data_IF_851892931453
#
_entry.id   IF_851892931453
#
_cell.length_a   1.000
_cell.length_b   1.000
_cell.length_c   1.000
_cell.angle_alpha   90.00
_cell.angle_beta   90.00
_cell.angle_gamma   90.00
#
_symmetry.space_group_name_H-M   'P 1'
#
loop_
_entity.id
_entity.type
_entity.pdbx_description
1 polymer ?
#
# COMPACT_ATOMS: atom_id res chain seq x y z
N UNK A 1 -19.77 13.39 39.64
CA UNK A 1 -18.88 13.24 38.18
C UNK A 1 -19.87 14.34 37.23
N UNK A 2 -19.51 15.39 37.17
CA UNK A 2 -19.63 16.37 36.39
C UNK A 2 -19.21 15.96 34.86
N UNK A 3 -20.47 15.98 33.76
CA UNK A 3 -20.04 15.37 32.73
C UNK A 3 -19.91 16.81 31.84
N UNK A 4 -18.19 16.67 32.23
CA UNK A 4 -17.61 18.23 31.42
C UNK A 4 -17.60 17.94 29.34
N UNK A 5 -18.60 19.17 29.14
CA UNK A 5 -18.97 18.93 27.45
C UNK A 5 -17.37 19.68 26.85
N UNK A 6 -16.90 18.78 25.75
CA UNK A 6 -15.93 18.41 25.00
C UNK A 6 -16.26 19.18 23.95
N UNK A 7 -15.52 20.42 23.74
CA UNK A 7 -15.90 21.88 22.52
C UNK A 7 -14.89 20.56 21.36
N UNK A 8 -15.33 19.65 20.86
CA UNK A 8 -14.64 18.86 19.43
C UNK A 8 -13.71 19.81 19.01
N UNK A 9 -12.69 19.58 18.63
CA UNK A 9 -11.43 20.74 17.80
C UNK A 9 -12.42 19.76 15.84
N UNK A 10 -12.77 21.32 15.46
CA UNK A 10 -13.47 21.09 14.40
C UNK A 10 -12.28 21.44 13.02
N UNK A 11 -11.11 21.49 13.58
CA UNK A 11 -9.84 21.44 12.34
C UNK A 11 -9.33 20.17 12.45
N UNK A 12 -9.54 19.21 13.35
CA UNK A 12 -9.23 17.63 13.23
C UNK A 12 -10.26 16.96 12.66
N UNK A 13 -11.51 17.13 12.92
CA UNK A 13 -12.52 16.16 12.78
C UNK A 13 -13.82 16.85 12.20
N UNK A 14 -13.73 17.95 12.07
CA UNK A 14 -14.85 18.57 11.27
C UNK A 14 -15.30 17.89 10.35
N UNK A 15 -16.49 17.97 9.95
CA UNK A 15 -17.91 17.88 9.45
C UNK A 15 -17.16 17.54 8.22
N UNK A 16 -16.33 18.16 7.41
CA UNK A 16 -15.94 17.79 5.68
C UNK A 16 -14.85 16.65 5.76
N UNK A 17 -13.82 16.30 6.69
CA UNK A 17 -12.70 15.31 7.48
C UNK A 17 -13.48 14.10 7.54
N UNK A 18 -14.65 14.15 8.61
CA UNK A 18 -15.50 12.81 8.43
C UNK A 18 -16.33 12.44 7.32
N UNK A 19 -17.30 13.99 6.90
CA UNK A 19 -17.87 12.97 5.65
C UNK A 19 -16.16 12.31 4.54
N UNK A 20 -15.20 12.99 4.82
CA UNK A 20 -14.28 13.04 3.35
C UNK A 20 -14.16 11.14 3.90
N UNK A 21 -13.97 10.45 5.05
CA UNK A 21 -13.39 9.56 5.83
C UNK A 21 -15.04 8.35 5.07
N UNK A 22 -15.41 8.66 4.99
CA UNK A 22 -16.65 7.78 4.89
C UNK A 22 -17.32 7.81 4.07
N UNK A 23 -17.23 8.52 3.02
CA UNK A 23 -17.03 8.58 1.24
C UNK A 23 -15.86 7.09 1.10
N UNK A 24 -14.77 8.15 1.57
CA UNK A 24 -13.95 7.19 1.01
C UNK A 24 -13.49 5.47 1.42
N UNK A 25 -14.42 5.35 2.54
CA UNK A 25 -14.80 3.87 3.02
C UNK A 25 -15.74 3.04 1.77
N UNK A 26 -16.97 4.31 2.26
CA UNK A 26 -17.87 3.45 1.24
C UNK A 26 -17.57 3.27 0.01
N UNK A 27 -16.71 4.11 -0.74
CA UNK A 27 -16.34 4.12 -2.60
C UNK A 27 -15.73 2.78 -2.33
N UNK A 28 -14.46 2.60 -1.26
CA UNK A 28 -13.59 1.49 -1.25
C UNK A 28 -14.89 0.08 -1.40
N UNK A 29 -16.00 0.19 -0.49
CA UNK A 29 -16.79 -0.94 -0.65
C UNK A 29 -17.21 -1.06 -1.58
N UNK A 30 -18.24 0.37 -2.44
CA UNK A 30 -18.54 -0.30 -4.16
C UNK A 30 -17.56 -0.67 -5.08
N UNK A 31 -16.32 -0.31 -4.89
CA UNK A 31 -15.58 -0.69 -5.76
C UNK A 31 -15.10 -2.31 -5.80
N UNK A 32 -14.90 -2.69 -4.22
CA UNK A 32 -14.86 -3.90 -4.36
C UNK A 32 -16.18 -4.74 -4.60
N UNK A 33 -17.49 -4.32 -3.76
CA UNK A 33 -18.47 -4.92 -4.71
C UNK A 33 -19.22 -4.81 -6.25
N UNK A 34 -18.97 -3.87 -6.73
CA UNK A 34 -19.37 -3.73 -7.76
C UNK A 34 -18.24 -4.49 -9.44
N UNK A 35 -16.93 -4.47 -8.44
CA UNK A 35 -15.63 -5.37 -9.08
C UNK A 35 -15.04 -4.51 -10.31
N UNK A 36 -15.30 -2.81 -9.83
CA UNK A 36 -14.42 -1.92 -10.54
C UNK A 36 -13.04 -2.13 -10.43
N UNK A 37 -12.20 -3.16 -10.65
CA UNK A 37 -10.50 -3.09 -10.34
C UNK A 37 -9.66 -1.94 -10.57
N UNK A 38 -10.16 -1.06 -12.09
CA UNK A 38 -9.15 -0.41 -12.82
C UNK A 38 -8.86 1.31 -11.20
N UNK A 39 -10.14 1.49 -10.62
CA UNK A 39 -10.45 1.96 -9.60
C UNK A 39 -9.82 2.45 -8.50
N UNK A 40 -9.34 0.94 -7.84
CA UNK A 40 -9.11 0.29 -6.48
C UNK A 40 -7.89 0.90 -6.25
N UNK A 41 -6.46 1.25 -6.75
CA UNK A 41 -5.44 1.67 -7.20
C UNK A 41 -5.75 3.40 -6.53
N UNK A 42 -6.28 3.99 -7.50
CA UNK A 42 -7.06 5.58 -7.51
C UNK A 42 -7.16 5.93 -5.73
N UNK A 43 -8.49 4.51 -5.56
CA UNK A 43 -9.64 4.94 -4.04
C UNK A 43 -8.08 4.76 -3.09
N UNK A 44 -7.34 3.71 -3.24
CA UNK A 44 -6.47 3.35 -1.87
C UNK A 44 -5.10 4.64 -2.07
N UNK A 45 -4.90 5.11 -3.26
CA UNK A 45 -3.65 5.77 -2.63
C UNK A 45 -4.23 7.16 -2.30
N UNK A 46 -5.75 7.92 -2.32
CA UNK A 46 -6.46 8.87 -2.38
C UNK A 46 -6.59 8.71 -0.72
N UNK A 47 -7.19 6.91 -0.14
CA UNK A 47 -7.24 6.97 1.32
C UNK A 47 -6.11 6.94 2.26
N UNK A 48 -5.07 6.50 1.49
CA UNK A 48 -3.34 6.78 2.06
C UNK A 48 -2.56 7.88 2.35
N UNK A 49 -3.12 9.17 0.83
CA UNK A 49 -3.02 10.11 1.47
C UNK A 49 -3.68 11.25 2.47
N UNK A 50 -5.18 10.36 2.71
CA UNK A 50 -5.72 11.36 3.61
C UNK A 50 -4.93 10.87 4.70
N UNK A 51 -5.00 9.64 5.26
CA UNK A 51 -4.73 9.25 6.48
C UNK A 51 -2.75 9.76 6.93
N UNK A 52 -2.34 9.99 5.85
CA UNK A 52 -0.94 10.84 6.19
C UNK A 52 -1.33 12.23 6.42
N UNK A 53 -2.36 12.87 5.75
CA UNK A 53 -2.63 14.36 6.02
C UNK A 53 -3.23 14.31 7.38
N UNK A 54 -3.80 13.80 7.79
CA UNK A 54 -4.18 13.76 9.31
C UNK A 54 -3.29 13.15 10.30
N UNK A 55 -2.77 12.43 9.83
CA UNK A 55 -1.49 11.38 10.78
C UNK A 55 -0.30 12.91 11.02
N UNK A 56 0.00 13.70 10.14
CA UNK A 56 0.74 14.78 10.29
C UNK A 56 -0.01 16.01 10.98
N UNK A 57 -1.17 15.96 10.61
CA UNK A 57 -1.95 17.42 11.66
C UNK A 57 -1.95 16.84 13.04
N UNK A 58 -2.42 15.88 13.22
CA UNK A 58 -2.48 14.99 14.72
C UNK A 58 -0.75 15.24 15.75
N UNK A 59 -0.15 14.70 15.03
CA UNK A 59 1.85 15.52 15.19
C UNK A 59 2.08 16.57 15.75
N UNK A 60 1.52 17.82 14.76
CA UNK A 60 1.54 18.73 14.88
C UNK A 60 0.99 19.34 15.74
N UNK A 61 0.09 19.18 16.04
CA UNK A 61 -1.03 19.22 17.46
C UNK A 61 -0.61 19.05 18.14
N UNK A 62 0.03 18.01 18.81
CA UNK A 62 0.31 17.36 20.21
C UNK A 62 1.67 18.02 20.03
N UNK A 63 2.47 18.59 19.16
CA UNK A 63 4.02 19.60 19.42
C UNK A 63 3.91 20.76 19.81
N UNK A 64 2.32 21.24 19.76
CA UNK A 64 1.85 22.47 20.13
C UNK A 64 1.54 22.50 21.61
N UNK A 65 1.01 21.24 22.20
CA UNK A 65 0.21 20.93 23.45
C UNK A 65 -0.97 21.19 23.47
N UNK A 66 -1.97 21.33 22.41
CA UNK A 66 -2.76 22.01 22.37
C UNK A 66 -4.13 21.03 21.98
N UNK A 67 -3.59 19.79 22.26
CA UNK A 67 -4.89 18.69 21.82
C UNK A 67 -4.94 18.03 22.79
N UNK A 68 -6.66 17.57 22.92
CA UNK A 68 -6.92 16.94 24.34
C UNK A 68 -6.91 15.23 23.59
N UNK A 69 -6.96 14.48 24.78
CA UNK A 69 -6.78 12.94 24.27
C UNK A 69 -7.70 12.17 23.71
N UNK A 70 -9.21 13.14 23.52
CA UNK A 70 -9.92 12.50 23.02
C UNK A 70 -10.22 12.94 21.38
N UNK A 71 -9.52 14.03 20.99
CA UNK A 71 -9.17 13.98 19.82
C UNK A 71 -8.45 12.98 19.00
N UNK A 72 -7.28 13.17 19.60
CA UNK A 72 -6.21 12.12 19.30
C UNK A 72 -7.02 10.76 18.53
N UNK A 73 -7.73 10.29 19.89
CA UNK A 73 -8.47 9.27 19.91
C UNK A 73 -9.61 8.96 18.37
N UNK A 74 -10.16 10.45 18.00
CA UNK A 74 -11.27 10.41 16.83
C UNK A 74 -10.18 10.07 15.71
N UNK A 75 -9.67 10.94 15.87
CA UNK A 75 -8.46 10.88 14.38
C UNK A 75 -8.02 9.59 14.30
N UNK A 76 -7.32 8.84 15.35
CA UNK A 76 -6.78 7.42 15.26
C UNK A 76 -8.17 7.02 14.88
N UNK A 77 -9.23 6.36 14.83
CA UNK A 77 -10.19 5.76 14.81
C UNK A 77 -10.51 5.91 12.89
N UNK A 78 -10.58 7.08 12.63
CA UNK A 78 -10.84 7.34 11.57
C UNK A 78 -9.30 6.84 10.64
N UNK A 79 -8.26 7.56 10.93
CA UNK A 79 -7.06 6.63 10.40
C UNK A 79 -7.20 5.01 10.37
N UNK A 80 -7.82 4.36 11.37
CA UNK A 80 -8.05 2.56 11.43
C UNK A 80 -9.72 2.59 10.71
N UNK A 81 -10.51 3.16 10.58
CA UNK A 81 -11.40 2.80 10.19
C UNK A 81 -12.18 2.09 8.96
N UNK A 82 -11.08 2.51 8.06
CA UNK A 82 -10.43 1.73 6.73
C UNK A 82 -10.33 0.18 6.93
N UNK A 83 -9.57 0.13 7.75
CA UNK A 83 -8.62 -1.24 7.87
C UNK A 83 -9.45 -1.83 9.05
N UNK A 84 -10.33 -1.12 9.83
CA UNK A 84 -11.61 -2.20 10.41
C UNK A 84 -12.99 -2.94 9.76
N UNK A 85 -13.48 -2.05 8.82
CA UNK A 85 -14.01 -2.83 7.67
C UNK A 85 -13.52 -3.62 6.84
N UNK A 86 -12.14 -3.56 6.92
CA UNK A 86 -11.64 -4.94 5.94
C UNK A 86 -11.44 -6.30 7.20
N UNK A 87 -11.37 -6.05 8.35
CA UNK A 87 -11.41 -7.00 9.41
C UNK A 87 -12.66 -7.87 9.03
N UNK A 88 -13.73 -7.56 9.06
CA UNK A 88 -14.89 -8.84 8.83
C UNK A 88 -14.66 -9.14 7.28
N UNK A 89 -13.88 -9.17 6.10
CA UNK A 89 -13.89 -9.59 5.21
C UNK A 89 -12.13 -10.77 5.60
N UNK A 90 -11.33 -10.29 6.34
CA UNK A 90 -10.52 -10.45 6.57
C UNK A 90 -10.97 -11.97 8.09
N UNK A 91 -11.70 -11.78 8.78
CA UNK A 91 -12.83 -12.88 9.60
C UNK A 91 -13.36 -13.93 8.60
N UNK A 92 -14.43 -13.34 7.70
CA UNK A 92 -14.56 -14.31 6.79
C UNK A 92 -13.79 -15.34 5.82
N UNK A 93 -12.87 -14.71 5.90
CA UNK A 93 -11.25 -15.45 5.19
C UNK A 93 -11.10 -17.09 5.67
N UNK A 94 -10.69 -16.40 7.60
CA UNK A 94 -10.37 -17.30 8.35
C UNK A 94 -11.93 -18.40 8.34
N UNK A 95 -12.80 -17.96 8.43
CA UNK A 95 -14.24 -18.64 8.96
C UNK A 95 -14.55 -19.86 7.36
N UNK A 96 -13.82 -19.50 6.42
CA UNK A 96 -14.32 -19.64 5.03
C UNK A 96 -13.48 -20.73 4.88
N UNK A 97 -11.86 -21.37 5.68
CA UNK A 97 -10.97 -21.89 5.80
C UNK A 97 -10.18 -21.05 4.39
N UNK A 98 -10.13 -20.03 3.87
CA UNK A 98 -9.08 -19.70 3.05
C UNK A 98 -9.45 -20.48 1.70
N UNK A 99 -10.67 -20.63 1.31
CA UNK A 99 -10.97 -21.20 0.30
C UNK A 99 -11.27 -20.09 -1.08
N UNK A 100 -10.28 -20.32 -1.82
CA UNK A 100 -9.93 -19.55 -2.91
C UNK A 100 -10.78 -19.18 -3.76
N UNK A 101 -12.22 -20.09 -3.81
CA UNK A 101 -13.52 -19.68 -4.78
C UNK A 101 -14.58 -18.93 -4.17
N UNK A 102 -14.24 -18.46 -2.87
CA UNK A 102 -15.38 -17.67 -2.16
C UNK A 102 -14.97 -16.65 -1.45
N UNK A 103 -13.91 -16.22 -1.85
CA UNK A 103 -12.91 -14.93 -1.51
C UNK A 103 -13.31 -13.62 -2.26
N UNK A 104 -13.85 -12.90 -1.75
CA UNK A 104 -14.27 -11.48 -2.40
C UNK A 104 -12.93 -10.38 -2.77
N UNK A 105 -12.00 -10.94 -2.34
CA UNK A 105 -10.78 -9.98 -2.49
C UNK A 105 -9.62 -10.83 -3.14
N UNK A 106 -9.80 -11.82 -3.78
CA UNK A 106 -9.07 -12.25 -4.76
C UNK A 106 -8.57 -12.06 -6.06
N UNK A 107 -9.45 -10.92 -6.23
CA UNK A 107 -9.39 -10.29 -7.60
C UNK A 107 -8.76 -8.94 -7.97
N UNK A 108 -8.06 -8.09 -6.86
CA UNK A 108 -7.57 -7.42 -7.21
C UNK A 108 -6.13 -7.49 -7.73
N UNK A 109 -5.93 -8.34 -9.21
CA UNK A 109 -5.12 -8.37 -9.44
C UNK A 109 -4.22 -6.89 -10.33
N UNK A 110 -3.84 -6.22 -9.45
CA UNK A 110 -3.86 -4.32 -9.68
C UNK A 110 -2.23 -4.66 -9.41
N UNK A 111 -1.23 -4.38 -9.58
CA UNK A 111 0.20 -4.47 -8.94
C UNK A 111 0.15 -3.06 -8.43
N UNK A 112 0.03 -3.04 -7.44
CA UNK A 112 0.52 -1.60 -6.78
C UNK A 112 1.53 -1.31 -7.49
N UNK A 113 1.95 0.49 -7.62
CA UNK A 113 3.36 0.94 -8.03
C UNK A 113 3.79 0.31 -6.89
N UNK A 114 5.25 0.39 -6.63
CA UNK A 114 6.30 0.24 -5.81
C UNK A 114 6.38 1.14 -4.86
N UNK A 115 6.31 2.60 -5.20
CA UNK A 115 6.29 3.72 -4.38
C UNK A 115 5.14 3.46 -3.50
N UNK A 116 3.97 3.46 -3.85
CA UNK A 116 2.86 3.83 -3.55
C UNK A 116 2.79 2.55 -2.10
N UNK A 117 3.41 0.76 -2.54
CA UNK A 117 3.48 0.17 -1.97
C UNK A 117 4.26 0.50 -0.45
N UNK A 118 5.28 1.13 -0.81
CA UNK A 118 6.11 1.68 0.72
C UNK A 118 5.86 2.67 1.03
N UNK A 119 5.26 3.59 0.38
CA UNK A 119 4.78 4.40 1.09
C UNK A 119 3.68 3.97 2.12
N UNK A 120 2.79 3.07 1.57
CA UNK A 120 1.30 2.90 2.60
C UNK A 120 2.04 1.92 3.57
N UNK A 121 2.94 1.25 3.49
CA UNK A 121 3.44 -0.21 4.49
C UNK A 121 4.31 1.27 5.93
N UNK A 122 5.03 2.08 5.03
CA UNK A 122 5.85 2.79 6.04
C UNK A 122 4.74 3.60 7.13
N UNK A 123 3.46 4.62 6.27
CA UNK A 123 2.66 4.91 7.08
C UNK A 123 1.96 4.26 7.97
N UNK A 124 1.52 2.67 7.51
CA UNK A 124 1.34 1.97 8.66
C UNK A 124 1.87 1.35 9.52
N UNK A 125 2.86 1.17 9.39
CA UNK A 125 3.74 0.94 10.60
C UNK A 125 3.93 2.45 11.75
N UNK A 126 4.01 3.65 10.92
CA UNK A 126 4.30 4.44 11.68
C UNK A 126 3.15 4.83 12.51
N UNK A 127 1.67 4.68 11.99
CA UNK A 127 0.39 5.36 12.82
C UNK A 127 0.03 3.75 13.61
N UNK A 128 0.37 2.65 13.19
CA UNK A 128 0.41 1.73 14.32
C UNK A 128 1.72 1.95 15.88
N UNK A 129 2.21 2.41 15.38
CA UNK A 129 3.63 2.26 16.57
C UNK A 129 3.01 3.01 17.05
N UNK A 130 2.29 4.73 16.35
CA UNK A 130 1.90 5.59 17.24
C UNK A 130 0.11 5.32 18.24
N UNK A 131 -0.52 4.74 17.68
CA UNK A 131 -1.66 3.70 18.05
C UNK A 131 -1.29 2.93 19.51
N UNK A 132 0.10 2.21 19.54
CA UNK A 132 0.60 1.21 20.32
C UNK A 132 0.85 2.38 21.80
N UNK A 133 1.92 3.31 21.07
CA UNK A 133 2.15 4.82 22.05
C UNK A 133 1.27 5.44 22.81
N UNK A 134 -0.09 5.53 21.96
CA UNK A 134 -0.96 6.10 22.68
C UNK A 134 -2.00 5.47 23.56
N UNK A 135 -1.95 3.94 23.47
CA UNK A 135 -2.72 3.04 24.65
C UNK A 135 -2.06 2.77 25.74
N UNK A 136 -0.34 2.54 25.32
CA UNK A 136 0.60 1.87 26.55
C UNK A 136 1.48 3.27 27.30
N UNK A 137 0.66 4.10 27.15
CA UNK A 137 0.79 5.85 28.23
C UNK A 137 -0.33 5.92 29.10
N UNK A 138 -0.41 5.96 30.48
CA UNK A 138 -1.50 6.23 31.01
C UNK A 138 -2.36 7.49 30.77
N UNK A 139 -3.73 7.14 31.18
CA UNK A 139 -4.87 8.28 30.66
C UNK A 139 -4.20 9.81 31.73
N UNK A 140 -3.97 9.23 32.86
CA UNK A 140 -3.53 10.16 33.86
C UNK A 140 -2.45 10.88 33.81
N UNK A 141 -1.45 10.37 32.91
CA UNK A 141 -0.70 11.77 32.37
C UNK A 141 -1.19 12.78 31.41
N UNK A 142 -2.27 12.72 30.39
CA UNK A 142 -2.35 13.21 30.19
C UNK A 142 -4.13 13.82 29.82
N UNK A 143 -4.58 13.84 31.28
CA UNK A 143 -6.06 14.36 31.95
C UNK A 143 -5.59 15.38 32.94
N UNK A 144 -4.78 16.83 32.17
CA UNK A 144 -4.96 18.03 33.34
C UNK A 144 -6.39 18.17 33.69
N UNK A 145 -7.15 17.84 33.62
CA UNK A 145 -8.73 18.41 34.27
C UNK A 145 -9.40 16.74 34.38
N UNK A 146 -10.16 17.05 35.79
CA UNK A 146 -10.64 15.39 36.80
C UNK A 146 -12.26 15.32 35.60
N UNK A 147 -12.09 15.12 34.54
CA UNK A 147 -12.74 15.14 33.55
C UNK A 147 -12.61 13.24 33.07
N UNK A 148 -13.76 12.79 33.66
CA UNK A 148 -13.75 11.06 32.68
C UNK A 148 -13.93 11.38 31.41
N UNK A 149 -12.91 10.93 30.69
CA UNK A 149 -13.18 10.36 29.23
C UNK A 149 -13.71 9.20 28.88
N UNK A 150 -14.68 9.03 28.05
CA UNK A 150 -14.92 7.65 27.71
C UNK A 150 -15.10 7.49 25.79
N UNK A 151 -14.83 6.41 25.60
CA UNK A 151 -14.37 6.15 24.35
C UNK A 151 -15.86 4.90 24.20
N UNK A 152 -16.27 5.12 22.75
CA UNK A 152 -17.64 4.16 22.60
C UNK A 152 -17.61 3.26 21.59
N UNK A 153 -17.45 2.17 21.65
CA UNK A 153 -17.41 0.69 20.48
C UNK A 153 -18.83 0.26 20.35
N UNK A 154 -19.11 -0.19 21.42
CA UNK A 154 -20.76 -1.16 21.39
C UNK A 154 -21.45 0.09 22.52
N UNK A 155 -20.20 0.22 23.58
CA UNK A 155 -21.19 0.90 25.06
C UNK A 155 -20.02 1.94 24.97
N UNK A 156 -20.53 2.79 26.42
CA UNK A 156 -19.60 3.73 26.97
C UNK A 156 -18.71 2.87 27.97
N UNK A 157 -17.59 3.09 27.38
CA UNK A 157 -16.57 2.73 28.29
C UNK A 157 -15.31 3.38 28.69
N UNK A 158 -14.94 3.89 30.05
CA UNK A 158 -13.93 4.56 30.46
C UNK A 158 -12.77 4.21 29.96
N UNK A 159 -12.06 5.27 29.14
CA UNK A 159 -10.55 5.29 28.56
C UNK A 159 -9.76 4.73 29.46
N UNK A 160 -9.96 5.08 30.71
CA UNK A 160 -8.75 4.42 31.86
C UNK A 160 -8.76 3.08 32.01
N UNK A 161 -10.39 2.36 31.64
CA UNK A 161 -10.16 0.76 31.81
C UNK A 161 -9.17 0.10 31.24
N UNK A 162 -8.16 -1.07 32.13
CA UNK A 162 -7.04 -1.67 31.92
C UNK A 162 -7.34 -2.72 30.83
N UNK A 163 -8.54 -3.38 31.07
CA UNK A 163 -8.92 -4.45 30.15
C UNK A 163 -9.00 -3.69 28.29
N UNK A 164 -9.89 -2.84 28.46
CA UNK A 164 -10.09 -2.19 26.94
C UNK A 164 -8.38 -1.89 26.03
N UNK A 165 -7.95 -1.14 27.32
CA UNK A 165 -6.45 -0.96 26.99
C UNK A 165 -5.37 -2.04 26.54
N UNK A 166 -5.88 -2.85 27.23
CA UNK A 166 -4.53 -4.00 26.66
C UNK A 166 -5.09 -4.99 25.73
N UNK A 167 -6.66 -4.53 25.17
CA UNK A 167 -7.09 -5.39 23.76
C UNK A 167 -6.71 -4.36 22.88
N UNK A 168 -7.27 -3.25 22.80
CA UNK A 168 -6.28 -2.01 22.04
C UNK A 168 -4.83 -2.66 21.59
N UNK A 169 -4.04 -2.62 22.32
CA UNK A 169 -2.59 -2.66 22.48
C UNK A 169 -1.92 -4.30 21.78
N UNK A 170 -2.93 -5.27 22.45
CA UNK A 170 -2.88 -6.71 21.68
C UNK A 170 -3.35 -6.62 20.11
N UNK A 171 -4.35 -5.58 19.86
CA UNK A 171 -4.65 -5.75 18.62
C UNK A 171 -3.62 -5.33 17.73
N UNK A 172 -3.68 -3.60 17.96
CA UNK A 172 -2.19 -2.94 17.24
C UNK A 172 -1.20 -3.52 17.23
N UNK A 173 -0.69 -4.44 18.36
CA UNK A 173 1.04 -5.11 18.27
C UNK A 173 0.47 -6.21 17.46
N UNK A 174 -0.16 -7.06 17.35
CA UNK A 174 -0.46 -8.04 16.09
C UNK A 174 -0.99 -7.27 14.84
N UNK A 175 -1.36 -6.14 14.27
CA UNK A 175 -1.34 -5.64 13.06
C UNK A 175 0.09 -4.93 12.48
N UNK A 176 0.98 -4.53 13.63
CA UNK A 176 2.28 -3.81 13.65
C UNK A 176 2.94 -5.05 12.79
N UNK A 177 3.56 -6.22 13.51
CA UNK A 177 3.65 -7.16 13.39
C UNK A 177 3.98 -8.26 11.99
N UNK A 178 2.02 -8.11 11.65
CA UNK A 178 1.54 -8.66 10.43
C UNK A 178 1.68 -7.64 9.43
N UNK A 179 1.93 -6.27 9.25
CA UNK A 179 2.36 -5.33 8.68
C UNK A 179 4.06 -5.01 8.08
N UNK A 180 4.57 -5.22 9.12
CA UNK A 180 6.44 -5.72 9.41
C UNK A 180 6.81 -6.34 8.32
N UNK A 181 5.85 -7.81 8.94
CA UNK A 181 6.60 -8.96 7.81
C UNK A 181 6.30 -8.59 6.41
N UNK A 182 5.56 -8.07 6.08
CA UNK A 182 4.77 -7.99 4.73
C UNK A 182 5.72 -7.26 3.97
N UNK A 183 6.15 -5.88 4.66
CA UNK A 183 7.09 -5.48 4.26
C UNK A 183 8.40 -5.82 4.14
N UNK A 184 8.93 -6.81 5.16
CA UNK A 184 10.14 -7.34 4.97
C UNK A 184 10.11 -8.17 3.79
N UNK A 185 8.81 -8.82 3.87
CA UNK A 185 9.03 -10.14 2.76
C UNK A 185 8.84 -9.88 1.14
N UNK A 186 8.18 -8.72 1.31
CA UNK A 186 7.86 -7.59 -0.13
C UNK A 186 9.22 -6.86 -0.57
N UNK A 187 10.23 -6.58 0.62
CA UNK A 187 11.69 -5.79 0.21
C UNK A 187 12.28 -6.85 -0.55
N UNK A 188 12.10 -7.86 0.43
CA UNK A 188 13.19 -8.99 -0.14
C UNK A 188 12.92 -9.63 -1.42
N UNK A 189 11.95 -9.51 -1.89
CA UNK A 189 11.25 -9.57 -2.87
C UNK A 189 12.04 -9.26 -3.98
N UNK A 190 11.75 -7.73 -4.11
CA UNK A 190 12.31 -6.41 -4.75
C UNK A 190 13.58 -6.84 -4.93
N UNK A 191 14.57 -6.91 -3.61
CA UNK A 191 15.55 -6.94 -4.18
C UNK A 191 16.01 -8.30 -4.55
N UNK A 192 15.59 -9.61 -5.21
CA UNK A 192 15.78 -10.36 -5.59
C UNK A 192 15.27 -10.27 -6.72
N UNK A 193 14.40 -9.64 -7.50
CA UNK A 193 14.14 -9.24 -8.67
C UNK A 193 15.28 -8.61 -9.34
N UNK A 194 15.22 -7.40 -8.82
CA UNK A 194 17.12 -6.95 -9.06
C UNK A 194 18.26 -7.16 -9.43
N UNK A 195 18.32 -8.30 -8.56
CA UNK A 195 19.33 -8.81 -8.64
C UNK A 195 19.88 -10.05 -9.96
N UNK A 196 18.78 -10.47 -10.59
CA UNK A 196 17.66 -11.46 -10.98
C UNK A 196 18.09 -11.13 -12.88
N UNK A 197 17.93 -9.34 -12.60
CA UNK A 197 17.84 -8.36 -14.08
C UNK A 197 19.55 -8.02 -13.95
N UNK A 198 20.08 -7.84 -13.11
CA UNK A 198 21.01 -7.59 -12.91
C UNK A 198 22.54 -9.01 -13.68
N UNK A 199 22.30 -10.11 -13.18
CA UNK A 199 22.94 -11.04 -13.56
C UNK A 199 22.55 -11.81 -15.31
N UNK A 200 21.18 -11.44 -15.57
CA UNK A 200 20.30 -11.81 -16.90
C UNK A 200 21.69 -10.90 -18.08
N UNK A 201 21.64 -9.33 -17.36
CA UNK A 201 22.33 -8.23 -18.33
C UNK A 201 23.87 -8.28 -18.27
N UNK A 202 24.47 -9.20 -17.34
CA UNK A 202 25.74 -9.43 -17.58
C UNK A 202 26.16 -10.79 -18.63
N UNK A 203 24.93 -11.92 -17.98
CA UNK A 203 25.41 -12.98 -19.36
C UNK A 203 24.61 -12.76 -20.70
N UNK A 204 24.26 -11.70 -21.06
CA UNK A 204 24.25 -11.37 -22.21
C UNK A 204 25.72 -10.45 -23.18
N UNK A 205 26.19 -10.11 -22.04
CA UNK A 205 27.70 -9.00 -22.24
C UNK A 205 28.40 -10.13 -22.27
N UNK A 206 28.52 -11.54 -22.04
CA UNK A 206 29.73 -12.56 -21.93
C UNK A 206 29.10 -13.23 -23.28
N UNK A 207 28.22 -13.32 -23.76
CA UNK A 207 27.86 -13.88 -25.00
C UNK A 207 28.17 -13.11 -26.36
N UNK A 208 27.78 -11.83 -26.33
CA UNK A 208 28.22 -10.86 -27.33
C UNK A 208 29.80 -10.80 -27.38
N UNK A 209 30.50 -11.25 -26.18
CA UNK A 209 31.81 -10.59 -26.46
C UNK A 209 32.79 -11.99 -27.18
N UNK A 210 31.99 -13.26 -27.15
CA UNK A 210 32.76 -14.41 -27.52
C UNK A 210 32.57 -14.93 -29.03
N UNK A 211 32.11 -13.90 -29.99
CA UNK A 211 32.31 -14.12 -31.49
C UNK A 211 33.17 -13.21 -32.49
N UNK A 212 34.55 -13.15 -31.60
CA UNK A 212 35.51 -12.52 -32.78
C UNK A 212 36.90 -13.20 -31.65
N UNK A 213 37.39 -13.87 -32.75
CA UNK A 213 38.11 -15.02 -32.55
C UNK A 213 38.42 -16.38 -33.36
N UNK A 214 38.40 -16.15 -34.61
CA UNK A 214 39.04 -17.54 -35.44
C UNK A 214 39.28 -16.79 -36.83
N UNK A 215 40.83 -16.99 -36.94
CA UNK A 215 41.69 -17.37 -37.65
C UNK A 215 41.57 -16.64 -39.59
N UNK A 216 42.38 -15.91 -39.06
CA UNK A 216 43.09 -15.63 -40.75
C UNK A 216 44.19 -16.57 -41.15
N UNK A 217 43.36 -17.03 -42.56
CA UNK A 217 44.25 -18.06 -43.69
C UNK A 217 43.52 -17.28 -44.51
N UNK A 218 44.79 -16.59 -45.37
CA UNK A 218 44.65 -15.81 -46.37
C UNK A 218 44.60 -16.34 -47.73
N UNK A 219 43.68 -16.04 -48.82
CA UNK A 219 44.33 -15.97 -50.06
C UNK A 219 44.16 -14.96 -51.21
N UNK A 220 45.00 -14.28 -51.38
CA UNK A 220 44.75 -13.04 -52.21
C UNK A 220 44.48 -13.36 -54.19
N UNK A 221 43.52 -12.37 -54.45
CA UNK A 221 43.29 -11.78 -55.89
C UNK A 221 42.60 -10.88 -55.72
N UNK A 222 42.43 -9.88 -56.26
CA UNK A 222 43.19 -9.01 -57.17
C UNK A 222 42.19 -8.56 -58.06
N UNK A 223 42.21 -7.39 -58.50
CA UNK A 223 41.83 -6.35 -59.72
C UNK A 223 40.74 -5.33 -59.58
N UNK A 224 40.60 -3.92 -59.66
CA UNK A 224 40.18 -3.60 -61.04
C UNK A 224 38.85 -2.43 -60.76
N UNK A 225 39.26 -1.29 -60.11
CA UNK A 225 38.32 -0.04 -60.27
C UNK A 225 37.46 0.34 -60.88
N UNK A 226 37.20 1.81 -60.28
CA UNK A 226 35.77 2.53 -60.97
C UNK A 226 35.07 2.79 -60.25
N UNK A 227 34.35 3.40 -59.07
CA UNK A 227 33.80 5.08 -59.62
C UNK A 227 32.25 5.12 -60.22
N UNK A 228 31.45 5.19 -58.90
CA UNK A 228 30.56 6.37 -58.79
C UNK A 228 29.19 7.35 -58.24
N UNK A 229 28.63 8.03 -57.33
CA UNK A 229 27.97 8.49 -57.34
C UNK A 229 26.73 7.70 -56.67
N UNK A 230 26.09 8.32 -55.53
CA UNK A 230 25.02 9.18 -54.96
C UNK A 230 23.73 8.80 -55.69
N UNK A 231 22.68 8.34 -55.02
CA UNK A 231 21.39 8.67 -54.69
C UNK A 231 20.71 7.75 -53.70
N UNK A 232 19.80 8.20 -53.09
CA UNK A 232 18.66 8.84 -52.62
C UNK A 232 17.10 8.23 -53.33
N UNK A 233 16.82 7.18 -52.73
CA UNK A 233 14.95 7.13 -52.77
C UNK A 233 14.49 5.78 -51.71
N UNK A 234 13.95 5.43 -50.97
CA UNK A 234 12.71 5.92 -50.73
C UNK A 234 12.06 4.68 -51.56
N UNK A 235 11.71 3.41 -50.38
CA UNK A 235 10.11 2.58 -49.91
C UNK A 235 10.26 1.97 -49.24
N UNK A 236 9.23 1.82 -48.28
CA UNK A 236 8.11 1.37 -47.49
C UNK A 236 8.60 -0.34 -47.27
N UNK A 237 8.78 -0.79 -46.03
CA UNK A 237 8.28 -2.36 -45.74
C UNK A 237 8.29 -2.80 -44.49
N UNK A 238 6.88 -2.87 -43.95
CA UNK A 238 5.92 -4.02 -43.15
C UNK A 238 6.82 -4.28 -41.99
N UNK A 239 6.57 -3.98 -40.94
CA UNK A 239 6.92 -4.66 -39.41
C UNK A 239 6.09 -5.48 -39.58
N UNK A 240 6.71 -6.61 -39.47
CA UNK A 240 5.87 -8.17 -39.47
C UNK A 240 5.45 -8.09 -38.13
N UNK A 241 4.35 -8.67 -37.80
CA UNK A 241 3.53 -9.06 -36.41
C UNK A 241 4.91 -10.49 -36.23
N UNK A 242 5.57 -10.45 -35.25
CA UNK A 242 5.65 -11.82 -34.26
C UNK A 242 5.13 -12.13 -32.88
N UNK A 243 3.67 -12.50 -33.22
CA UNK A 243 2.84 -12.73 -31.86
C UNK A 243 3.56 -14.37 -31.37
N UNK A 244 4.39 -14.20 -30.48
CA UNK A 244 4.39 -15.55 -29.88
C UNK A 244 4.32 -15.52 -28.45
N UNK A 245 3.27 -16.74 -28.13
CA UNK A 245 2.94 -16.48 -26.14
C UNK A 245 2.25 -16.89 -25.32
N UNK A 246 0.39 -17.16 -25.88
CA UNK A 246 -0.55 -17.11 -24.78
C UNK A 246 -0.90 -18.60 -25.18
N UNK A 247 -1.02 -19.26 -23.85
CA UNK A 247 -1.15 -20.70 -24.13
C UNK A 247 -3.22 -20.05 -23.69
N UNK A 248 -3.64 -21.30 -24.58
CA UNK A 248 -5.26 -21.19 -24.98
C UNK A 248 -5.49 -22.21 -24.25
N UNK A 249 -6.69 -22.05 -22.67
CA UNK A 249 -7.00 -22.93 -22.17
C UNK A 249 -8.70 -23.40 -23.34
N UNK A 250 -8.24 -24.96 -23.80
CA UNK A 250 -9.86 -25.20 -23.95
C UNK A 250 -10.69 -25.55 -22.75
N UNK A 251 -11.79 -24.99 -23.11
CA UNK A 251 -13.26 -25.44 -22.28
C UNK A 251 -14.00 -25.99 -23.38
N UNK A 252 -13.99 -27.58 -23.34
CA UNK A 252 -15.11 -28.20 -24.01
C UNK A 252 -16.15 -28.35 -22.89
N UNK A 253 -17.19 -28.94 -23.97
CA UNK A 253 -18.76 -28.43 -23.53
C UNK A 253 -19.39 -29.30 -21.93
#
# INVERSE_FOLDING_TARGET
METCQHDGNPDMYGLGIRLGFYLQWLSLNLAVTLRVHEEIPAIRFTNTSFIAAEFLAVLIQISQATIEPVDIYIVLLLCYGAFLFLAPLYIWRIVTGFEPSLDPTRWPVVEPGILDTQLHYLLLIAVSSFQIWFWAVPADTRTANDCATYAFIFAKIPLENKAFRAVNISLYSCLLILAALSYISLARFFKSATAEDANESDTESYLSGTEFGFGDTGLRVGGGATEDRVSVDGTESTCSNDDKGRPRYHLSP
#
